data_IF_845364994079
#
_entry.id   IF_845364994079
#
_cell.length_a   1.000
_cell.length_b   1.000
_cell.length_c   1.000
_cell.angle_alpha   90.00
_cell.angle_beta   90.00
_cell.angle_gamma   90.00
#
_symmetry.space_group_name_H-M   'P 1'
#
loop_
_entity.id
_entity.type
_entity.pdbx_description
1 polymer ?
#
# COMPACT_ATOMS: atom_id res chain seq x y z
N UNK A 1 13.62 -11.80 -29.07
CA UNK A 1 14.31 -12.13 -27.14
C UNK A 1 14.49 -11.29 -26.21
N UNK A 2 14.00 -11.76 -25.13
CA UNK A 2 13.16 -10.97 -23.81
C UNK A 2 14.68 -10.90 -22.40
N UNK A 3 15.29 -10.38 -22.20
CA UNK A 3 15.86 -10.76 -21.22
C UNK A 3 15.34 -10.24 -19.90
N UNK A 4 15.17 -11.28 -18.84
CA UNK A 4 14.52 -10.72 -17.56
C UNK A 4 15.63 -10.48 -16.87
N UNK A 5 15.98 -9.13 -16.53
CA UNK A 5 16.44 -8.06 -15.42
C UNK A 5 16.08 -8.28 -13.96
N UNK A 6 14.76 -8.27 -13.84
CA UNK A 6 13.97 -8.44 -12.30
C UNK A 6 14.12 -9.94 -11.76
N UNK A 7 14.34 -11.25 -12.30
CA UNK A 7 14.13 -12.50 -11.68
C UNK A 7 12.88 -12.79 -10.62
N UNK A 8 12.72 -12.46 -9.69
CA UNK A 8 11.65 -12.64 -8.94
C UNK A 8 10.35 -11.34 -9.53
N UNK A 9 9.41 -11.65 -9.39
CA UNK A 9 8.17 -10.84 -9.47
C UNK A 9 8.44 -9.42 -8.80
N UNK A 10 8.16 -8.48 -9.73
CA UNK A 10 8.63 -7.09 -9.07
C UNK A 10 7.54 -6.46 -7.99
N UNK A 11 6.28 -7.26 -7.98
CA UNK A 11 5.30 -6.93 -6.60
C UNK A 11 5.61 -7.49 -5.72
N UNK A 12 7.11 -8.18 -5.31
CA UNK A 12 7.67 -9.16 -4.12
C UNK A 12 8.96 -7.94 -3.60
N UNK A 13 7.80 -6.77 -3.29
CA UNK A 13 8.93 -5.43 -2.78
C UNK A 13 9.51 -6.12 -1.31
N UNK A 14 9.56 -6.86 -0.22
CA UNK A 14 9.84 -7.93 0.59
C UNK A 14 9.43 -7.45 1.66
N UNK A 15 9.41 -6.71 2.16
CA UNK A 15 8.20 -5.98 3.02
C UNK A 15 6.85 -7.48 3.84
N UNK A 16 6.42 -7.82 2.69
CA UNK A 16 5.27 -8.89 3.26
C UNK A 16 5.89 -9.66 3.23
N UNK A 17 5.73 -10.73 4.36
CA UNK A 17 5.95 -12.26 4.21
C UNK A 17 4.74 -13.29 4.57
N UNK A 18 3.90 -12.58 4.97
CA UNK A 18 2.97 -13.33 5.10
C UNK A 18 1.40 -12.53 4.63
N UNK A 19 0.72 -13.00 4.18
CA UNK A 19 -0.79 -12.44 3.72
C UNK A 19 -1.76 -12.90 3.57
N UNK A 20 -3.11 -12.24 4.47
CA UNK A 20 -3.98 -12.92 4.10
C UNK A 20 -4.63 -13.86 2.73
N UNK A 21 -5.49 -14.17 2.90
CA UNK A 21 -6.19 -14.85 1.13
C UNK A 21 -6.20 -13.96 0.70
N UNK A 22 -5.83 -13.88 -0.47
CA UNK A 22 -6.10 -13.17 -1.85
C UNK A 22 -5.67 -11.90 -1.93
N UNK A 23 -4.52 -10.94 -1.11
CA UNK A 23 -4.20 -9.58 -1.19
C UNK A 23 -4.07 -9.39 -2.75
N UNK A 24 -3.67 -8.15 -2.72
CA UNK A 24 -3.74 -7.29 -4.06
C UNK A 24 -2.45 -7.22 -4.25
N UNK A 25 -1.82 -7.22 -5.21
CA UNK A 25 -0.27 -7.08 -5.76
C UNK A 25 0.10 -5.58 -5.59
N UNK A 26 0.94 -5.64 -4.88
CA UNK A 26 1.93 -4.74 -4.64
C UNK A 26 2.17 -3.34 -6.12
N UNK A 27 2.02 -4.08 -6.97
CA UNK A 27 2.79 -3.75 -8.33
C UNK A 27 1.40 -2.91 -9.01
N UNK A 28 -0.09 -3.77 -8.66
CA UNK A 28 -1.42 -3.22 -9.00
C UNK A 28 -1.79 -1.92 -8.27
N UNK A 29 -1.09 -2.30 -6.69
CA UNK A 29 -1.88 -1.09 -5.66
C UNK A 29 -1.09 0.34 -5.76
N UNK A 30 0.62 -0.02 -6.61
CA UNK A 30 1.17 1.32 -6.66
C UNK A 30 0.68 1.57 -8.05
N UNK A 31 0.02 1.62 -9.12
CA UNK A 31 -0.54 1.75 -10.01
C UNK A 31 -2.11 2.42 -9.59
N UNK A 32 -2.65 1.97 -9.02
CA UNK A 32 -3.80 2.27 -8.42
C UNK A 32 -3.52 3.58 -7.78
N UNK A 33 -2.35 3.91 -6.90
CA UNK A 33 -2.15 4.67 -5.92
C UNK A 33 -1.57 6.08 -6.89
N UNK A 34 -0.94 5.44 -7.93
CA UNK A 34 -0.22 6.68 -9.04
C UNK A 34 -1.88 7.18 -9.74
N UNK A 35 -2.72 6.92 -9.98
CA UNK A 35 -4.37 6.83 -10.60
C UNK A 35 -4.77 7.89 -9.51
N UNK A 36 -4.94 7.61 -8.10
CA UNK A 36 -5.29 8.31 -7.13
C UNK A 36 -4.95 9.70 -6.83
N UNK A 37 -3.65 9.74 -7.56
CA UNK A 37 -2.43 10.91 -7.68
C UNK A 37 -1.81 11.28 -6.14
N UNK A 38 -1.83 10.49 -5.58
CA UNK A 38 -1.32 10.44 -3.35
C UNK A 38 -0.14 11.12 -3.82
N UNK A 39 0.30 12.22 -2.75
CA UNK A 39 1.68 13.20 -3.27
C UNK A 39 2.34 13.12 -1.81
N UNK A 40 3.32 14.04 -1.53
CA UNK A 40 4.10 13.86 -0.23
C UNK A 40 3.37 14.88 0.58
N UNK A 41 2.46 15.24 0.60
CA UNK A 41 1.70 15.80 1.11
C UNK A 41 0.55 15.74 1.49
N UNK A 42 -0.26 14.02 1.08
CA UNK A 42 -1.55 14.07 1.25
C UNK A 42 -1.60 12.98 2.30
N UNK A 43 -3.16 13.35 3.15
CA UNK A 43 -3.80 11.79 3.67
C UNK A 43 -4.21 10.82 2.65
N UNK A 44 -4.05 9.58 2.56
CA UNK A 44 -4.38 8.68 2.50
C UNK A 44 -4.96 7.57 3.36
N UNK A 45 -6.52 7.37 3.06
CA UNK A 45 -6.84 6.01 4.19
C UNK A 45 -7.55 4.79 3.52
N UNK A 46 -7.36 3.62 4.32
CA UNK A 46 -7.69 2.79 3.53
C UNK A 46 -8.52 2.33 5.31
N UNK A 47 -9.80 2.37 4.95
CA UNK A 47 -11.00 2.03 6.14
C UNK A 47 -11.36 0.27 6.00
N UNK A 48 -10.55 -0.65 4.78
CA UNK A 48 -10.38 -1.98 5.09
C UNK A 48 -8.91 -2.19 4.84
N UNK A 49 -8.08 -2.59 5.41
CA UNK A 49 -6.64 -2.02 4.77
C UNK A 49 -5.91 -3.60 4.93
N UNK A 50 -6.59 -4.19 5.63
CA UNK A 50 -5.88 -6.23 5.49
C UNK A 50 -4.92 -5.66 5.55
N UNK A 51 -3.78 -6.33 4.91
CA UNK A 51 -2.35 -6.34 4.64
C UNK A 51 -1.87 -4.50 4.72
N UNK A 52 -2.34 -3.73 4.76
CA UNK A 52 -1.76 -2.23 4.54
C UNK A 52 -1.08 -1.73 3.11
N UNK A 53 -1.30 -2.53 1.79
CA UNK A 53 -0.58 -2.46 0.46
C UNK A 53 -0.67 -1.28 0.24
N UNK A 54 -1.80 -1.25 -0.14
CA UNK A 54 -2.45 0.50 -0.77
C UNK A 54 -1.72 1.59 0.57
N UNK A 55 -1.74 1.74 1.85
CA UNK A 55 -1.05 2.30 2.50
C UNK A 55 0.19 2.83 2.44
N UNK A 56 1.53 1.48 2.25
CA UNK A 56 2.71 1.45 2.15
C UNK A 56 2.46 2.13 1.01
N UNK A 57 2.28 1.56 -0.04
CA UNK A 57 2.96 2.04 -1.50
C UNK A 57 2.61 3.19 -1.85
N UNK A 58 1.14 4.13 -1.12
CA UNK A 58 1.06 5.14 -1.14
C UNK A 58 2.12 6.14 -0.20
N UNK A 59 2.96 5.43 0.66
CA UNK A 59 4.13 6.08 1.07
C UNK A 59 5.24 6.02 0.73
N UNK A 60 5.24 5.13 -0.24
CA UNK A 60 6.61 4.44 -0.80
C UNK A 60 6.88 5.92 -2.04
N UNK A 61 5.74 5.91 -2.84
CA UNK A 61 5.36 7.11 -4.06
C UNK A 61 6.03 8.58 -3.11
N UNK A 62 4.91 8.91 -1.84
CA UNK A 62 5.12 10.35 -1.48
C UNK A 62 6.36 10.81 -1.05
N UNK A 63 7.13 8.97 -0.05
CA UNK A 63 8.09 9.82 0.62
C UNK A 63 9.57 9.46 -0.94
N UNK A 64 8.99 9.00 -2.16
CA UNK A 64 10.59 8.52 -2.85
C UNK A 64 10.97 7.32 -2.70
N UNK A 65 10.36 5.89 -1.60
CA UNK A 65 10.97 5.17 -1.49
C UNK A 65 11.19 4.40 -2.81
N UNK A 66 12.49 4.35 -3.51
CA UNK A 66 12.23 2.79 -4.29
C UNK A 66 11.74 1.37 -3.95
N UNK A 67 10.99 1.03 -4.60
CA UNK A 67 10.50 -0.25 -4.43
C UNK A 67 11.21 -1.24 -4.65
N UNK A 68 12.45 -1.12 -5.33
CA UNK A 68 13.48 -2.19 -5.12
C UNK A 68 14.67 -1.73 -4.36
N UNK A 69 15.20 -1.15 -3.15
CA UNK A 69 15.86 -1.23 -2.30
C UNK A 69 15.77 -2.42 -1.19
N UNK A 70 14.93 -3.31 -1.50
CA UNK A 70 14.77 -4.51 -0.46
C UNK A 70 14.81 -5.49 -1.24
N UNK A 71 15.12 -6.30 -2.31
CA UNK A 71 15.45 -6.79 -3.09
C UNK A 71 16.43 -7.00 -3.96
N UNK A 72 16.77 -8.21 -4.43
CA UNK A 72 17.67 -8.60 -5.61
C UNK A 72 17.17 -8.67 -6.53
N UNK A 73 18.06 -8.09 -7.42
CA UNK A 73 18.10 -8.69 -8.82
C UNK A 73 18.42 -9.47 -9.92
N UNK A 74 18.32 -10.12 -10.60
CA UNK A 74 18.39 -11.13 -11.42
C UNK A 74 19.79 -11.00 -12.16
N UNK A 75 19.51 -9.82 -12.70
CA UNK A 75 20.77 -8.92 -13.13
C UNK A 75 21.93 -8.60 -12.08
N UNK A 76 21.46 -8.77 -11.17
CA UNK A 76 22.99 -8.15 -9.98
C UNK A 76 24.06 -9.16 -10.39
N UNK A 77 23.90 -10.78 -10.66
CA UNK A 77 24.88 -11.52 -10.82
C UNK A 77 25.17 -11.89 -12.16
N UNK A 78 25.11 -10.81 -12.84
CA UNK A 78 25.50 -10.61 -14.62
C UNK A 78 26.96 -10.11 -14.47
N UNK A 79 27.98 -10.38 -15.11
CA UNK A 79 29.01 -9.80 -15.03
C UNK A 79 29.76 -8.69 -15.58
N UNK A 80 28.36 -8.51 -16.86
CA UNK A 80 28.83 -6.95 -17.23
C UNK A 80 28.54 -6.21 -16.97
N UNK A 81 27.59 -6.29 -15.47
CA UNK A 81 27.24 -5.00 -14.53
C UNK A 81 28.20 -5.38 -13.41
N UNK A 82 28.93 -3.93 -13.36
CA UNK A 82 29.66 -4.09 -12.56
C UNK A 82 29.04 -3.95 -11.08
N UNK A 83 29.33 -4.69 -10.34
CA UNK A 83 28.91 -4.23 -8.47
C UNK A 83 28.24 -2.82 -8.05
N UNK A 84 29.73 -1.89 -8.55
CA UNK A 84 29.55 -0.33 -8.14
C UNK A 84 28.46 -0.02 -8.71
N UNK A 85 27.77 -0.31 -9.65
CA UNK A 85 26.84 0.04 -10.21
C UNK A 85 25.50 0.07 -9.61
N UNK A 86 25.29 -1.09 -9.12
CA UNK A 86 24.14 -1.22 -7.91
C UNK A 86 24.31 -0.83 -7.02
N UNK A 87 25.45 -0.67 -6.47
CA UNK A 87 25.68 -0.14 -5.05
C UNK A 87 25.43 1.81 -5.30
N UNK A 88 25.83 1.84 -6.13
CA UNK A 88 25.44 3.30 -6.69
C UNK A 88 23.99 3.63 -7.12
N UNK A 89 23.64 2.54 -7.58
CA UNK A 89 22.22 3.00 -7.63
C UNK A 89 21.05 2.87 -6.55
N UNK A 90 21.82 1.55 -5.09
CA UNK A 90 20.81 2.06 -4.08
C UNK A 90 21.39 3.07 -3.09
N UNK A 91 22.42 3.48 -3.51
CA UNK A 91 23.06 5.15 -2.34
C UNK A 91 22.20 6.06 -3.27
N UNK A 92 22.10 6.68 -4.49
CA UNK A 92 21.21 7.54 -4.52
C UNK A 92 19.83 7.16 -4.33
N UNK A 93 19.26 5.74 -4.47
CA UNK A 93 17.81 5.81 -4.05
C UNK A 93 17.48 5.55 -1.97
N UNK A 94 18.37 5.36 -1.76
CA UNK A 94 18.31 5.75 -0.63
C UNK A 94 18.31 6.97 0.03
N UNK A 95 19.21 7.97 -0.61
CA UNK A 95 19.17 9.52 -0.63
C UNK A 95 18.23 10.40 -1.10
N UNK A 96 17.79 9.53 -2.09
CA UNK A 96 16.47 10.54 -2.71
C UNK A 96 15.09 10.23 -1.78
N UNK A 97 15.09 9.29 -0.63
CA UNK A 97 14.50 9.08 0.35
C UNK A 97 13.84 10.67 0.85
N UNK A 98 12.56 11.06 0.70
CA UNK A 98 12.46 12.10 1.89
C UNK A 98 11.21 11.71 2.95
N UNK A 99 12.46 11.59 4.16
CA UNK A 99 12.13 11.54 5.46
C UNK A 99 11.48 12.54 5.85
N UNK A 100 11.23 13.77 5.81
CA UNK A 100 10.78 15.18 6.50
C UNK A 100 9.74 14.97 5.57
N UNK A 101 8.50 14.38 4.69
CA UNK A 101 7.75 14.23 3.92
C UNK A 101 6.29 14.42 4.88
N UNK A 102 5.62 15.57 4.91
CA UNK A 102 4.66 15.74 5.37
C UNK A 102 3.49 14.42 5.27
N UNK A 103 3.78 13.48 3.90
CA UNK A 103 2.58 12.30 4.31
C UNK A 103 2.11 11.66 5.26
N UNK A 104 0.77 11.41 5.15
CA UNK A 104 0.17 10.49 6.78
C UNK A 104 -0.45 9.80 5.60
N UNK A 105 -1.02 8.08 6.40
CA UNK A 105 -2.00 7.41 6.01
C UNK A 105 -2.94 6.83 7.36
N UNK A 106 -3.84 6.49 7.20
CA UNK A 106 -4.41 6.33 8.28
C UNK A 106 -5.25 4.76 7.72
N UNK A 107 -4.82 3.35 8.53
CA UNK A 107 -5.44 2.42 8.01
C UNK A 107 -6.53 1.73 9.39
N UNK A 108 -7.93 0.99 8.66
CA UNK A 108 -8.80 0.60 9.73
C UNK A 108 -8.88 -0.57 9.36
N UNK A 109 -9.38 -1.60 10.22
CA UNK A 109 -9.51 -3.11 9.54
C UNK A 109 -10.44 -3.41 10.84
N UNK A 110 -11.48 -4.31 11.02
CA UNK A 110 -12.41 -4.86 11.67
C UNK A 110 -11.48 -5.97 12.72
N UNK A 111 -10.46 -6.73 11.83
CA UNK A 111 -9.91 -7.72 12.16
C UNK A 111 -8.46 -7.14 12.64
N UNK A 112 -8.20 -7.23 14.21
CA UNK A 112 -7.30 -7.35 15.16
C UNK A 112 -6.23 -7.83 14.73
N UNK A 113 -5.91 -9.15 14.06
CA UNK A 113 -5.30 -9.75 13.56
C UNK A 113 -4.46 -8.69 11.57
N UNK A 114 -5.46 -8.30 11.14
CA UNK A 114 -5.44 -7.61 10.23
C UNK A 114 -4.42 -5.99 10.37
N UNK A 115 -4.77 -5.63 11.34
CA UNK A 115 -4.03 -4.57 12.15
C UNK A 115 -2.58 -4.33 12.39
N UNK A 116 -2.26 -5.74 12.97
CA UNK A 116 -0.98 -6.03 13.29
C UNK A 116 -0.16 -6.19 12.28
N UNK A 117 -0.83 -7.42 11.62
CA UNK A 117 0.24 -7.42 9.83
C UNK A 117 0.00 -5.98 9.16
N UNK A 118 -0.67 -5.09 9.11
CA UNK A 118 -0.51 -4.39 8.64
C UNK A 118 0.74 -3.38 9.17
N UNK A 119 0.31 -3.02 10.21
CA UNK A 119 2.02 -2.40 11.49
C UNK A 119 3.26 -3.10 11.12
N UNK A 120 3.23 -4.41 11.08
CA UNK A 120 4.10 -5.67 10.86
C UNK A 120 4.98 -4.96 9.68
N UNK A 121 4.15 -4.98 8.51
CA UNK A 121 4.28 -5.18 6.94
C UNK A 121 4.76 -3.04 6.97
N UNK A 122 4.56 -2.22 7.63
CA UNK A 122 4.63 -1.24 7.41
C UNK A 122 5.67 -0.66 7.77
N UNK A 123 6.60 -1.66 9.20
CA UNK A 123 7.71 -1.36 9.83
C UNK A 123 9.05 -2.32 9.21
N UNK A 124 8.30 -3.47 8.38
CA UNK A 124 9.45 -4.02 7.37
C UNK A 124 9.56 -3.04 6.06
N UNK A 125 8.79 -2.46 5.83
CA UNK A 125 8.99 -1.31 5.03
C UNK A 125 9.72 0.15 5.41
N UNK A 126 9.81 0.10 6.65
CA UNK A 126 10.37 1.30 6.90
C UNK A 126 9.34 2.84 6.76
N UNK A 127 8.05 1.90 6.79
CA UNK A 127 7.64 3.29 6.54
C UNK A 127 6.56 3.93 7.98
N UNK A 128 6.32 3.20 8.83
CA UNK A 128 5.62 2.46 10.20
C UNK A 128 5.60 4.03 10.41
N UNK A 129 6.64 4.87 10.90
CA UNK A 129 6.03 6.08 11.55
C UNK A 129 5.33 7.30 11.10
N UNK A 130 4.49 6.94 9.34
CA UNK A 130 3.92 7.72 8.77
C UNK A 130 2.36 7.35 8.17
N UNK A 131 2.29 6.04 9.10
CA UNK A 131 1.26 5.14 9.09
C UNK A 131 0.51 4.84 10.46
N UNK A 132 -1.02 5.50 10.68
CA UNK A 132 -1.47 5.14 11.68
C UNK A 132 -2.54 4.22 11.96
N UNK A 133 -2.99 3.17 12.20
CA UNK A 133 -3.57 1.63 12.21
C UNK A 133 -4.15 1.52 13.65
N UNK A 134 -5.07 1.61 13.15
CA UNK A 134 -6.16 1.11 14.21
C UNK A 134 -7.54 -0.10 14.16
N UNK A 135 -7.63 -1.07 14.65
CA UNK A 135 -9.10 -1.61 15.13
C UNK A 135 -10.19 -0.84 14.89
N UNK A 136 -11.41 -0.81 13.73
CA UNK A 136 -12.80 -0.44 14.02
C UNK A 136 -12.98 -0.89 12.44
N UNK A 137 -14.53 -1.16 12.65
CA UNK A 137 -15.54 -1.46 11.64
C UNK A 137 -15.75 -0.30 10.80
N UNK A 138 -16.36 -0.41 9.64
CA UNK A 138 -16.32 0.52 8.85
C UNK A 138 -17.31 1.38 9.77
N UNK A 139 -18.66 0.77 9.86
CA UNK A 139 -19.80 1.62 10.78
C UNK A 139 -19.34 2.75 11.52
N UNK A 140 -18.50 2.56 11.94
CA UNK A 140 -17.97 3.76 13.10
C UNK A 140 -16.74 4.72 12.14
N UNK A 141 -16.45 4.57 10.83
CA UNK A 141 -15.54 5.26 10.09
C UNK A 141 -16.41 6.64 9.79
N UNK A 142 -15.29 7.87 10.01
CA UNK A 142 -15.96 9.11 9.69
C UNK A 142 -15.05 9.71 8.70
N UNK A 143 -15.12 10.15 7.92
CA UNK A 143 -14.44 11.03 6.53
C UNK A 143 -13.45 11.90 7.08
N UNK A 144 -11.96 11.56 6.80
CA UNK A 144 -11.06 12.50 7.50
C UNK A 144 -11.11 13.67 6.10
N UNK A 145 -11.82 14.66 6.27
CA UNK A 145 -11.31 15.77 5.45
C UNK A 145 -9.67 16.32 4.58
N UNK A 146 -9.61 16.52 3.73
CA UNK A 146 -8.85 16.49 2.92
C UNK A 146 -7.84 14.70 2.20
N UNK A 147 -9.11 13.71 2.56
CA UNK A 147 -8.03 12.60 2.30
C UNK A 147 -8.25 12.12 0.85
N UNK A 148 -7.34 11.23 0.61
CA UNK A 148 -7.83 10.19 -0.58
C UNK A 148 -8.21 8.58 0.12
N UNK A 149 -9.19 8.50 -0.18
CA UNK A 149 -9.65 7.14 0.12
C UNK A 149 -9.46 6.24 -0.81
N UNK A 150 -8.61 4.84 -0.51
CA UNK A 150 -8.67 3.81 -1.64
C UNK A 150 -8.75 2.48 -0.92
N UNK A 151 -9.64 1.83 -1.16
CA UNK A 151 -9.94 0.63 -0.60
C UNK A 151 -10.36 -0.52 -1.59
N UNK A 152 -10.11 -1.84 -1.10
CA UNK A 152 -10.67 -3.05 -1.20
C UNK A 152 -11.64 -3.75 -0.80
N UNK A 153 -12.73 -3.71 -0.42
CA UNK A 153 -13.62 -4.26 0.48
C UNK A 153 -13.82 -5.55 0.14
N UNK A 154 -14.05 -6.91 0.64
CA UNK A 154 -14.18 -8.33 0.55
C UNK A 154 -15.21 -7.99 -0.38
N UNK A 155 -15.58 -8.92 -1.51
CA UNK A 155 -16.47 -9.23 -2.60
C UNK A 155 -16.85 -10.42 -2.35
N UNK A 156 -17.96 -11.26 -2.86
CA UNK A 156 -19.17 -12.25 -2.48
C UNK A 156 -18.38 -13.45 -2.97
N UNK A 157 -17.46 -13.51 -3.75
CA UNK A 157 -17.18 -14.92 -4.30
C UNK A 157 -16.39 -15.87 -3.49
N UNK A 158 -15.39 -15.27 -2.33
CA UNK A 158 -14.59 -16.11 -1.62
C UNK A 158 -14.53 -15.37 -0.36
N UNK A 159 -14.93 -14.56 0.29
CA UNK A 159 -14.42 -14.29 1.42
C UNK A 159 -15.84 -13.46 2.03
N UNK A 160 -17.27 -13.23 1.99
CA UNK A 160 -18.56 -13.27 2.55
C UNK A 160 -19.25 -13.87 1.69
N UNK A 161 -20.57 -14.43 2.03
CA UNK A 161 -21.81 -14.67 1.58
C UNK A 161 -22.37 -13.09 1.08
N UNK A 162 -22.98 -13.36 -0.31
CA UNK A 162 -23.64 -12.35 -1.03
C UNK A 162 -24.44 -11.24 -0.24
N UNK A 163 -25.47 -11.72 0.61
CA UNK A 163 -25.86 -10.77 1.56
C UNK A 163 -24.92 -10.18 2.73
N UNK A 164 -24.01 -10.50 3.38
CA UNK A 164 -22.66 -10.20 3.71
C UNK A 164 -22.49 -8.81 3.22
N UNK A 165 -21.94 -9.45 2.32
CA UNK A 165 -21.24 -8.25 1.08
C UNK A 165 -22.10 -7.28 0.77
N UNK A 166 -23.43 -7.39 0.49
CA UNK A 166 -24.65 -6.51 0.63
C UNK A 166 -24.51 -5.09 1.55
N UNK A 167 -24.60 -5.88 2.80
CA UNK A 167 -24.96 -5.21 4.12
C UNK A 167 -23.22 -4.52 4.20
N UNK A 168 -22.72 -4.86 3.66
CA UNK A 168 -20.98 -4.17 4.04
C UNK A 168 -20.64 -2.95 2.93
N UNK A 169 -21.37 -3.25 1.48
CA UNK A 169 -21.51 -2.22 1.13
C UNK A 169 -22.47 -1.11 1.15
N UNK A 170 -23.43 -1.26 1.83
CA UNK A 170 -24.83 -0.04 2.36
C UNK A 170 -24.20 0.68 3.51
N UNK A 171 -23.20 0.43 4.43
CA UNK A 171 -22.53 0.05 5.57
C UNK A 171 -21.29 1.49 4.63
N UNK A 172 -20.57 0.87 4.08
CA UNK A 172 -19.60 2.09 2.76
C UNK A 172 -20.17 3.46 2.57
N UNK A 173 -21.76 2.96 1.77
CA UNK A 173 -22.21 3.63 0.97
C UNK A 173 -22.72 5.23 2.07
N UNK A 174 -22.59 4.42 3.37
CA UNK A 174 -23.50 5.51 4.47
C UNK A 174 -22.36 6.52 4.98
N UNK A 175 -21.02 5.99 4.39
CA UNK A 175 -19.74 6.18 6.00
C UNK A 175 -18.81 7.02 4.81
N UNK A 176 -18.23 6.46 3.81
CA UNK A 176 -18.01 7.13 2.53
C UNK A 176 -18.72 8.42 1.96
N UNK A 177 -18.20 9.87 2.05
CA UNK A 177 -18.60 11.07 1.79
C UNK A 177 -17.95 11.38 0.40
N UNK A 178 -17.90 10.47 -0.85
CA UNK A 178 -16.77 11.48 -1.72
C UNK A 178 -17.07 12.50 -2.38
N UNK A 179 -16.11 13.25 -2.77
CA UNK A 179 -16.11 14.72 -2.69
C UNK A 179 -15.15 15.17 -3.69
N UNK A 180 -14.85 16.49 -4.21
CA UNK A 180 -13.84 16.54 -5.00
C UNK A 180 -12.11 16.84 -3.96
N UNK A 181 -13.11 17.55 -2.84
CA UNK A 181 -11.53 17.70 -1.80
C UNK A 181 -11.19 15.64 -1.32
N UNK A 182 -12.30 14.99 -1.25
CA UNK A 182 -12.35 13.96 -0.28
C UNK A 182 -12.61 12.45 -1.88
N UNK A 183 -11.32 12.62 -2.50
CA UNK A 183 -11.91 11.39 -4.05
C UNK A 183 -12.13 10.85 -2.79
N UNK A 184 -12.68 9.20 -3.14
CA UNK A 184 -12.69 8.13 -2.97
C UNK A 184 -12.46 6.99 -4.40
N UNK A 185 -11.56 5.90 -4.43
CA UNK A 185 -11.22 4.73 -4.68
C UNK A 185 -11.70 3.62 -4.73
N UNK A 186 -12.93 3.11 -4.80
CA UNK A 186 -13.24 1.36 -4.63
C UNK A 186 -12.51 0.33 -5.82
N UNK A 187 -12.04 -0.26 -5.17
CA UNK A 187 -11.62 -1.45 -6.28
C UNK A 187 -12.07 -2.83 -6.51
#
# INVERSE_FOLDING_TARGET
>A
IYLDTSGVGLHKRGYRRNSNDAPIKETLAAGIVDLARARADSVVVDPMCGSGTFLIESAYKALKVAPGLRRNFAAEQWSQIPETAWRNARAEAMDAIDRQGAFKAFGFDVDDMAVELTRNNAKKAGVGSKLTVKQQDISKYSQIEGSITIVNPPYGERMLEIKEAEELYKKMGQRLCPSKENPCYII
#
